data_IF_402534678720
#
_entry.id   IF_402534678720
#
_cell.length_a   1.000
_cell.length_b   1.000
_cell.length_c   1.000
_cell.angle_alpha   90.00
_cell.angle_beta   90.00
_cell.angle_gamma   90.00
#
_symmetry.space_group_name_H-M   'P 1'
#
loop_
_entity.id
_entity.type
_entity.pdbx_description
1 polymer ?
#
# COMPACT_ATOMS: atom_id res chain seq x y z
N UNK A 1 -33.43 -7.12 44.00
CA UNK A 1 -34.75 -6.58 42.86
C UNK A 1 -33.39 -6.97 41.55
N UNK A 2 -33.23 -7.90 40.61
CA UNK A 2 -32.62 -7.84 39.06
C UNK A 2 -32.22 -6.92 39.08
N UNK A 3 -31.19 -7.54 38.68
CA UNK A 3 -29.53 -7.32 37.76
C UNK A 3 -28.50 -7.83 37.18
N UNK A 4 -28.31 -8.50 36.30
CA UNK A 4 -27.56 -9.21 35.75
C UNK A 4 -27.48 -11.08 35.75
N UNK A 5 -28.87 -12.04 35.75
CA UNK A 5 -29.20 -12.98 35.63
C UNK A 5 -29.40 -13.33 34.30
N UNK A 6 -28.62 -13.86 33.19
CA UNK A 6 -28.42 -14.09 32.04
C UNK A 6 -28.81 -15.31 32.05
N UNK A 7 -30.18 -15.65 32.67
CA UNK A 7 -30.69 -17.18 32.70
C UNK A 7 -31.70 -17.76 31.34
N UNK A 8 -31.42 -17.05 30.48
CA UNK A 8 -32.27 -17.28 28.56
C UNK A 8 -30.72 -17.53 27.87
N UNK A 9 -30.37 -18.35 27.81
CA UNK A 9 -29.83 -19.20 26.47
C UNK A 9 -29.44 -17.69 25.99
N UNK A 10 -27.96 -17.54 26.19
CA UNK A 10 -27.26 -16.81 24.84
C UNK A 10 -27.70 -16.37 23.16
N UNK A 11 -28.09 -17.98 22.65
CA UNK A 11 -29.13 -17.32 21.61
C UNK A 11 -29.66 -17.12 21.36
N UNK A 12 -30.98 -16.40 22.56
CA UNK A 12 -31.92 -16.28 21.99
C UNK A 12 -32.49 -14.75 22.28
N UNK A 13 -31.10 -13.85 21.83
CA UNK A 13 -31.15 -12.37 21.44
C UNK A 13 -31.39 -11.92 20.40
N UNK A 14 -32.64 -11.42 20.11
CA UNK A 14 -33.42 -11.33 18.56
C UNK A 14 -32.01 -10.56 17.79
N UNK A 15 -31.44 -9.17 18.69
CA UNK A 15 -30.85 -8.86 17.94
C UNK A 15 -29.80 -9.19 17.07
N UNK A 16 -29.45 -10.52 17.91
CA UNK A 16 -28.63 -11.22 17.06
C UNK A 16 -28.86 -11.93 15.79
N UNK A 17 -30.07 -12.38 15.16
CA UNK A 17 -30.57 -12.45 14.03
C UNK A 17 -30.69 -11.18 13.42
N UNK A 18 -30.93 -10.30 13.71
CA UNK A 18 -30.98 -8.82 12.53
C UNK A 18 -30.00 -8.97 11.47
N UNK A 19 -30.30 -8.52 10.43
CA UNK A 19 -29.35 -8.44 9.27
C UNK A 19 -28.33 -7.38 9.78
N UNK A 20 -26.71 -7.19 9.60
CA UNK A 20 -25.73 -6.65 9.94
C UNK A 20 -25.27 -5.70 8.31
N UNK A 21 -24.89 -4.54 8.86
CA UNK A 21 -24.61 -3.73 6.87
C UNK A 21 -23.15 -4.81 6.56
N UNK A 22 -22.94 -5.15 7.18
CA UNK A 22 -21.84 -6.49 6.72
C UNK A 22 -22.28 -7.83 6.41
N UNK A 23 -23.22 -7.96 6.34
CA UNK A 23 -24.16 -9.79 6.57
C UNK A 23 -23.84 -10.06 4.68
N UNK A 24 -23.47 -8.47 4.10
CA UNK A 24 -23.32 -9.23 2.36
C UNK A 24 -22.29 -9.30 2.14
N UNK A 25 -21.00 -9.92 3.28
CA UNK A 25 -19.81 -9.99 2.90
C UNK A 25 -19.32 -11.37 3.71
N UNK A 26 -19.54 -12.70 2.74
CA UNK A 26 -19.54 -14.16 3.19
C UNK A 26 -18.28 -14.38 3.63
N UNK A 27 -17.94 -14.52 5.07
CA UNK A 27 -16.74 -15.08 5.05
C UNK A 27 -16.43 -16.35 5.50
N UNK A 28 -17.32 -17.17 5.04
CA UNK A 28 -17.18 -18.98 5.30
C UNK A 28 -17.29 -19.57 6.77
N UNK A 29 -17.54 -18.27 7.61
CA UNK A 29 -17.90 -17.97 8.80
C UNK A 29 -19.20 -18.43 8.84
N UNK A 30 -20.04 -19.76 10.05
CA UNK A 30 -21.46 -20.14 10.33
C UNK A 30 -21.89 -18.40 11.36
N UNK A 31 -23.03 -18.31 10.79
CA UNK A 31 -23.70 -17.10 11.63
C UNK A 31 -24.03 -17.77 13.20
N UNK A 32 -24.48 -19.43 13.24
CA UNK A 32 -24.44 -19.72 14.44
C UNK A 32 -23.55 -19.82 14.92
N UNK A 33 -22.20 -20.40 14.67
CA UNK A 33 -20.79 -20.42 15.49
C UNK A 33 -20.55 -19.56 15.81
N UNK A 34 -20.63 -17.98 15.28
CA UNK A 34 -20.42 -16.38 15.90
C UNK A 34 -20.75 -16.13 17.54
N UNK A 35 -22.01 -17.00 17.22
CA UNK A 35 -23.30 -16.35 18.52
C UNK A 35 -22.47 -17.33 19.57
N UNK A 36 -22.25 -18.72 18.99
CA UNK A 36 -21.69 -19.04 20.03
C UNK A 36 -20.53 -18.65 20.70
N UNK A 37 -19.38 -18.33 19.72
CA UNK A 37 -18.42 -17.88 19.82
C UNK A 37 -18.26 -16.71 20.55
N UNK A 38 -19.38 -15.84 20.76
CA UNK A 38 -19.75 -14.45 21.33
C UNK A 38 -20.09 -15.15 22.61
N UNK A 39 -20.88 -15.95 23.04
CA UNK A 39 -21.16 -16.11 24.15
C UNK A 39 -20.37 -17.26 24.74
N UNK A 40 -19.04 -17.96 24.15
CA UNK A 40 -18.04 -18.29 24.85
C UNK A 40 -17.29 -17.03 25.32
N UNK A 41 -16.81 -16.06 24.45
CA UNK A 41 -16.58 -15.16 25.16
C UNK A 41 -16.71 -14.55 25.96
N UNK A 42 -18.24 -14.25 26.48
CA UNK A 42 -18.65 -13.45 27.30
C UNK A 42 -18.49 -14.07 28.81
N UNK A 43 -18.55 -15.09 28.72
CA UNK A 43 -18.29 -16.15 29.80
C UNK A 43 -16.59 -16.50 30.30
N UNK A 44 -15.86 -15.88 29.43
CA UNK A 44 -14.25 -15.89 29.50
C UNK A 44 -13.87 -16.85 28.56
N UNK A 45 -14.45 -18.29 28.00
CA UNK A 45 -13.99 -19.52 27.69
C UNK A 45 -13.70 -18.99 26.45
N UNK A 46 -12.04 -19.97 26.50
CA UNK A 46 -11.15 -19.76 24.88
C UNK A 46 -11.47 -21.05 24.33
N UNK A 47 -11.10 -20.44 22.55
CA UNK A 47 -11.66 -21.63 21.93
C UNK A 47 -10.57 -22.03 21.85
N UNK A 48 -9.89 -23.59 21.81
CA UNK A 48 -8.94 -23.77 21.18
C UNK A 48 -8.42 -23.39 19.71
N UNK A 49 -6.88 -23.74 19.55
CA UNK A 49 -6.28 -23.84 18.29
C UNK A 49 -6.82 -24.62 17.41
N UNK A 50 -7.46 -24.67 16.76
CA UNK A 50 -8.34 -25.81 15.63
C UNK A 50 -6.93 -26.45 14.65
N UNK A 51 -6.02 -25.78 14.24
CA UNK A 51 -4.93 -25.89 13.75
C UNK A 51 -4.06 -27.33 14.20
N UNK A 52 -4.06 -27.25 15.41
CA UNK A 52 -3.17 -28.23 16.69
C UNK A 52 -3.71 -29.41 17.38
N UNK A 53 -5.10 -28.72 17.31
CA UNK A 53 -5.95 -29.25 18.83
C UNK A 53 -7.48 -29.63 17.98
N UNK A 54 -8.57 -29.30 17.91
CA UNK A 54 -9.53 -30.15 18.02
C UNK A 54 -10.59 -28.91 16.94
N UNK A 55 -11.11 -29.54 15.77
CA UNK A 55 -11.73 -28.11 14.79
C UNK A 55 -12.59 -27.87 15.76
N UNK A 56 -12.99 -26.18 15.82
CA UNK A 56 -14.28 -25.65 16.50
C UNK A 56 -14.96 -25.68 15.12
N UNK A 57 -15.30 -26.47 14.58
CA UNK A 57 -16.40 -26.18 13.14
C UNK A 57 -17.07 -25.10 13.31
N UNK A 58 -16.57 -24.27 13.01
CA UNK A 58 -16.68 -22.57 12.63
C UNK A 58 -17.24 -22.87 11.12
N UNK A 59 -17.22 -23.64 10.36
CA UNK A 59 -17.83 -23.59 8.40
C UNK A 59 -17.21 -23.43 7.55
N UNK A 60 -16.16 -23.02 7.87
CA UNK A 60 -15.06 -22.41 6.72
C UNK A 60 -14.16 -23.59 6.19
N UNK A 61 -13.80 -24.52 6.59
CA UNK A 61 -13.30 -25.81 6.02
C UNK A 61 -14.45 -26.74 5.84
N UNK A 62 -14.98 -26.56 4.30
CA UNK A 62 -16.16 -27.85 4.30
C UNK A 62 -15.74 -28.95 4.04
N UNK A 63 -16.43 -30.12 3.67
CA UNK A 63 -16.33 -31.39 3.71
C UNK A 63 -14.42 -31.63 2.84
N UNK A 64 -15.02 -31.02 1.94
CA UNK A 64 -14.03 -30.89 0.74
C UNK A 64 -12.36 -30.49 1.11
N UNK A 65 -12.55 -29.94 2.48
CA UNK A 65 -11.34 -28.59 2.99
C UNK A 65 -10.84 -29.90 3.22
N UNK A 66 -9.60 -30.44 2.79
CA UNK A 66 -9.39 -31.68 3.64
C UNK A 66 -8.70 -31.45 4.96
N UNK A 67 -7.35 -32.32 5.36
CA UNK A 67 -7.53 -32.12 6.92
C UNK A 67 -5.99 -31.45 7.26
N UNK A 68 -6.02 -30.74 7.80
CA UNK A 68 -4.27 -29.96 8.46
C UNK A 68 -2.90 -30.82 8.38
N UNK A 69 -2.38 -30.18 7.52
CA UNK A 69 -0.85 -31.17 8.14
C UNK A 69 -0.20 -30.19 8.31
N UNK A 70 0.52 -30.83 9.61
CA UNK A 70 2.14 -29.83 10.33
C UNK A 70 2.69 -30.24 9.83
N UNK A 71 3.19 -29.26 8.88
CA UNK A 71 5.19 -28.84 8.19
C UNK A 71 5.70 -28.85 9.23
N UNK A 72 6.36 -29.57 9.58
CA UNK A 72 7.75 -29.44 10.65
C UNK A 72 8.40 -27.65 9.74
N UNK A 73 8.55 -26.69 11.06
CA UNK A 73 9.18 -25.54 10.77
C UNK A 73 10.70 -25.88 9.89
N UNK A 74 11.26 -25.33 8.52
CA UNK A 74 12.50 -25.88 8.18
C UNK A 74 13.52 -25.39 9.69
N UNK A 75 14.91 -25.52 9.23
CA UNK A 75 15.72 -25.03 10.63
C UNK A 75 16.10 -23.59 10.24
N UNK A 76 16.54 -22.78 11.51
CA UNK A 76 16.15 -21.66 11.51
C UNK A 76 17.96 -21.20 11.15
N UNK A 77 17.64 -20.67 9.72
CA UNK A 77 19.27 -20.12 9.15
C UNK A 77 19.85 -19.62 10.75
N UNK A 78 21.68 -19.63 10.13
CA UNK A 78 22.19 -18.91 11.60
C UNK A 78 22.27 -17.56 11.48
N UNK A 79 21.63 -16.72 12.83
CA UNK A 79 21.80 -15.27 12.44
C UNK A 79 23.17 -14.67 11.70
N UNK A 80 23.49 -14.27 10.98
CA UNK A 80 24.32 -13.44 10.13
C UNK A 80 24.96 -12.22 10.39
N UNK A 81 24.49 -11.57 12.04
CA UNK A 81 24.40 -10.71 12.46
C UNK A 81 23.52 -9.47 11.93
N UNK A 82 23.38 -8.40 11.95
CA UNK A 82 22.35 -7.16 11.48
C UNK A 82 22.76 -6.82 10.18
N UNK A 83 22.01 -7.06 8.98
CA UNK A 83 22.27 -6.76 8.01
C UNK A 83 22.43 -5.29 8.08
N UNK A 84 23.78 -4.44 7.67
CA UNK A 84 24.21 -3.24 7.57
C UNK A 84 23.86 -2.31 6.47
N UNK A 85 23.04 -1.35 7.26
CA UNK A 85 22.24 -0.45 5.84
C UNK A 85 23.27 0.39 5.41
N UNK A 86 22.87 0.50 4.08
CA UNK A 86 24.01 1.21 3.79
C UNK A 86 23.34 2.97 3.42
N UNK A 87 24.01 3.56 4.59
CA UNK A 87 23.48 5.19 4.07
C UNK A 87 24.15 6.18 3.88
N UNK A 88 25.27 5.50 3.07
CA UNK A 88 26.11 6.96 2.34
C UNK A 88 25.64 7.41 1.29
N UNK A 89 26.12 8.64 1.00
CA UNK A 89 25.42 9.64 0.50
C UNK A 89 26.38 10.09 -0.56
N UNK A 90 26.54 9.47 -1.59
CA UNK A 90 27.67 9.46 -2.91
C UNK A 90 27.18 10.31 -4.13
N UNK A 91 25.71 10.01 -3.93
CA UNK A 91 25.24 10.91 -5.50
C UNK A 91 23.77 11.34 -4.93
N UNK A 92 23.32 12.75 -4.81
CA UNK A 92 21.94 13.15 -4.86
C UNK A 92 21.26 13.80 -6.35
N UNK A 93 20.45 12.86 -6.44
CA UNK A 93 19.54 12.85 -8.03
C UNK A 93 18.31 13.64 -8.37
N UNK A 94 18.17 14.78 -8.70
CA UNK A 94 16.58 15.38 -8.92
C UNK A 94 15.83 14.52 -10.19
N UNK A 95 15.06 14.14 -9.85
CA UNK A 95 14.21 13.11 -11.12
C UNK A 95 12.92 14.03 -11.45
N UNK A 96 12.76 14.41 -12.90
CA UNK A 96 11.45 15.06 -12.97
C UNK A 96 10.74 14.28 -14.01
N UNK A 97 9.14 14.04 -13.60
CA UNK A 97 8.22 13.41 -14.09
C UNK A 97 7.18 14.05 -14.18
N UNK A 98 6.20 13.09 -14.98
CA UNK A 98 4.86 13.35 -15.30
C UNK A 98 3.91 12.48 -14.31
N UNK A 99 2.52 13.49 -14.68
CA UNK A 99 1.20 12.17 -13.51
C UNK A 99 0.29 12.86 -14.60
N UNK A 100 0.47 11.90 -15.40
CA UNK A 100 -1.04 11.95 -16.74
C UNK A 100 -1.95 11.11 -16.76
N UNK A 101 -3.33 11.41 -17.38
CA UNK A 101 -4.36 10.84 -17.24
C UNK A 101 -4.76 10.20 -16.05
N UNK A 102 -5.55 8.52 -16.21
CA UNK A 102 -5.91 8.42 -15.28
C UNK A 102 -4.52 7.73 -13.94
N UNK A 103 -3.24 8.34 -14.20
CA UNK A 103 -2.26 8.72 -13.27
C UNK A 103 -2.84 9.86 -12.16
N UNK A 104 -4.10 10.79 -12.70
CA UNK A 104 -4.56 11.19 -11.70
C UNK A 104 -5.10 10.75 -10.57
N UNK A 105 -5.88 9.80 -10.68
CA UNK A 105 -6.22 8.45 -9.40
C UNK A 105 -5.24 8.61 -8.42
N UNK A 106 -4.13 7.79 -8.70
CA UNK A 106 -3.08 7.70 -7.70
C UNK A 106 -2.51 8.94 -6.72
N UNK A 107 -2.90 8.61 -4.86
CA UNK A 107 -2.56 9.16 -4.32
C UNK A 107 -1.16 9.67 -4.45
N UNK A 108 -0.28 10.75 -3.59
CA UNK A 108 0.83 11.39 -3.01
C UNK A 108 1.79 9.76 -2.63
N UNK A 109 0.72 9.27 -1.17
CA UNK A 109 1.49 7.75 -0.63
C UNK A 109 1.99 6.55 -1.74
N UNK A 110 0.91 6.47 -2.26
CA UNK A 110 0.63 5.67 -3.26
C UNK A 110 2.02 5.57 -3.93
N UNK A 111 1.89 6.71 -4.81
CA UNK A 111 3.00 7.04 -6.12
C UNK A 111 4.50 6.97 -5.61
N UNK A 112 4.41 7.62 -4.01
CA UNK A 112 5.97 6.85 -3.10
C UNK A 112 6.09 5.37 -3.63
N UNK A 113 5.34 4.51 -3.09
CA UNK A 113 5.06 3.47 -2.96
C UNK A 113 5.51 2.72 -3.88
N UNK A 114 5.20 3.50 -5.23
CA UNK A 114 4.89 2.48 -6.76
C UNK A 114 6.65 3.28 -7.32
N UNK A 115 6.91 4.28 -7.12
CA UNK A 115 8.50 4.70 -6.99
C UNK A 115 9.64 3.92 -6.36
N UNK A 116 8.98 3.54 -4.99
CA UNK A 116 10.31 2.07 -4.04
C UNK A 116 10.03 1.16 -4.92
N UNK A 117 8.99 0.51 -5.08
CA UNK A 117 8.82 -0.62 -6.67
C UNK A 117 9.67 -0.64 -7.56
N UNK A 118 9.65 0.82 -8.07
CA UNK A 118 10.52 1.01 -9.35
C UNK A 118 11.82 1.17 -9.15
N UNK A 119 12.11 1.68 -8.93
CA UNK A 119 13.52 1.68 -7.81
C UNK A 119 14.02 0.29 -7.68
N UNK A 120 13.26 -0.12 -6.87
CA UNK A 120 13.75 -1.74 -6.59
C UNK A 120 13.72 -2.72 -8.01
N UNK A 121 13.23 -2.33 -8.77
CA UNK A 121 12.67 -3.42 -9.67
C UNK A 121 13.77 -2.96 -10.80
N UNK A 122 13.76 -1.80 -11.02
CA UNK A 122 15.56 -1.10 -11.25
C UNK A 122 17.07 -1.29 -11.05
N UNK A 123 16.90 -2.06 -9.55
CA UNK A 123 17.90 -2.24 -9.46
C UNK A 123 19.14 -0.71 -8.93
N UNK A 124 17.99 0.12 -8.37
CA UNK A 124 18.37 1.66 -7.65
C UNK A 124 19.62 1.22 -6.41
N UNK A 125 20.66 1.36 -6.10
CA UNK A 125 21.36 2.00 -4.96
C UNK A 125 21.07 2.78 -3.99
N UNK A 126 19.68 2.80 -3.60
CA UNK A 126 19.32 3.86 -3.14
C UNK A 126 19.93 3.97 -1.56
N UNK A 127 19.95 5.18 -0.89
CA UNK A 127 20.78 5.56 0.34
C UNK A 127 19.42 5.39 1.57
N UNK A 128 19.52 4.97 2.21
CA UNK A 128 18.60 4.59 3.80
C UNK A 128 18.76 5.64 4.48
N UNK A 129 17.93 6.18 5.31
CA UNK A 129 18.12 6.55 7.01
C UNK A 129 18.44 5.90 7.73
N UNK A 130 19.50 6.12 8.96
CA UNK A 130 19.93 5.93 9.82
C UNK A 130 19.02 5.09 10.95
N UNK A 131 17.75 5.55 10.82
CA UNK A 131 16.67 4.53 12.04
C UNK A 131 17.22 2.77 11.60
N UNK A 132 17.62 2.12 12.95
CA UNK A 132 17.56 1.29 13.14
C UNK A 132 16.47 0.09 12.74
N UNK A 133 15.26 1.25 13.11
CA UNK A 133 13.68 0.22 13.25
C UNK A 133 12.90 0.23 12.00
N UNK A 134 13.29 1.62 11.04
CA UNK A 134 12.60 1.69 10.33
C UNK A 134 12.92 2.61 8.79
N UNK A 135 14.46 2.04 8.95
CA UNK A 135 14.96 2.48 7.69
C UNK A 135 14.59 2.62 6.52
N UNK A 136 13.62 4.27 6.21
CA UNK A 136 13.21 4.33 4.92
C UNK A 136 14.16 4.91 3.79
N UNK A 137 13.97 4.66 2.44
CA UNK A 137 14.74 5.75 1.50
C UNK A 137 14.66 7.36 1.50
N UNK A 138 16.00 7.82 1.88
CA UNK A 138 15.82 8.91 1.24
C UNK A 138 15.05 9.68 -0.11
N UNK A 139 14.10 10.08 0.28
CA UNK A 139 13.10 10.52 -0.84
C UNK A 139 12.52 11.77 -0.32
N UNK A 140 12.75 12.74 -1.22
CA UNK A 140 12.22 14.31 -0.88
C UNK A 140 11.39 14.77 -2.30
N UNK A 141 9.82 15.26 -2.08
CA UNK A 141 9.08 15.12 -3.44
C UNK A 141 9.06 16.94 -3.01
N UNK A 142 9.02 17.57 -4.00
CA UNK A 142 9.16 19.25 -4.16
C UNK A 142 7.92 19.63 -3.88
N UNK A 143 6.55 18.83 -4.30
CA UNK A 143 5.36 19.11 -3.91
C UNK A 143 4.44 18.20 -3.40
N UNK A 144 3.43 18.12 -2.94
CA UNK A 144 1.85 17.15 -2.99
C UNK A 144 1.22 16.96 -4.33
N UNK A 145 1.12 17.06 -4.77
CA UNK A 145 0.07 16.71 -5.99
C UNK A 145 -1.06 16.57 -5.25
N UNK A 146 -2.35 17.23 -5.46
CA UNK A 146 -3.54 16.76 -5.05
C UNK A 146 -4.11 15.82 -6.01
N UNK A 147 -4.94 14.73 -5.04
CA UNK A 147 -5.88 13.72 -5.74
C UNK A 147 -6.50 14.11 -7.13
N UNK A 148 -6.43 13.19 -7.93
CA UNK A 148 -7.87 13.77 -8.95
C UNK A 148 -6.66 15.01 -10.02
N UNK A 149 -5.88 14.98 -9.81
CA UNK A 149 -4.83 16.01 -10.39
C UNK A 149 -3.50 15.43 -11.50
N UNK A 150 -3.40 16.01 -12.57
CA UNK A 150 -2.37 15.47 -13.38
C UNK A 150 -1.42 16.46 -13.27
N UNK A 151 -0.41 16.67 -13.36
CA UNK A 151 1.25 17.17 -13.63
C UNK A 151 2.20 17.06 -14.53
N UNK A 152 2.53 18.03 -15.45
CA UNK A 152 3.59 17.71 -16.46
C UNK A 152 5.15 18.01 -16.14
N UNK A 153 5.46 18.24 -14.46
CA UNK A 153 6.77 18.33 -14.26
C UNK A 153 6.53 18.19 -12.85
N UNK A 154 6.17 17.13 -11.60
CA UNK A 154 6.98 17.39 -10.64
C UNK A 154 8.15 16.64 -10.34
N UNK A 155 8.84 16.98 -8.93
CA UNK A 155 10.31 16.91 -9.14
C UNK A 155 10.53 16.30 -7.31
N UNK A 156 10.89 14.83 -7.60
CA UNK A 156 12.14 14.41 -6.82
C UNK A 156 13.29 14.22 -6.39
N UNK A 157 13.82 14.07 -5.23
CA UNK A 157 14.85 13.92 -4.72
C UNK A 157 15.13 12.29 -4.16
N UNK A 158 16.16 11.80 -4.42
CA UNK A 158 16.94 10.89 -4.00
C UNK A 158 18.43 10.72 -3.96
N UNK A 159 19.00 10.02 -2.51
CA UNK A 159 20.46 10.07 -2.76
C UNK A 159 20.67 8.46 -2.89
N UNK A 160 22.03 8.40 -3.27
CA UNK A 160 22.08 7.02 -3.79
C UNK A 160 23.84 6.82 -2.57
N UNK A 161 23.87 5.32 -2.55
CA UNK A 161 25.07 4.34 -2.25
C UNK A 161 26.26 4.63 -2.79
N UNK A 162 25.46 4.45 -4.57
CA UNK A 162 26.66 4.50 -5.34
C UNK A 162 26.40 5.43 -6.89
N UNK A 163 27.25 5.94 -7.16
CA UNK A 163 27.72 6.96 -8.76
C UNK A 163 26.63 5.78 -9.77
N UNK A 164 25.63 6.29 -10.43
CA UNK A 164 24.99 5.80 -11.72
C UNK A 164 25.13 6.83 -12.30
N UNK A 165 25.13 6.23 -13.96
CA UNK A 165 24.96 7.12 -15.05
C UNK A 165 23.85 7.37 -14.97
N UNK A 166 23.76 8.84 -15.32
CA UNK A 166 21.49 9.29 -15.07
C UNK A 166 21.22 9.58 -16.41
N UNK A 167 21.26 9.36 -17.64
CA UNK A 167 20.18 8.73 -18.67
C UNK A 167 20.48 7.02 -19.20
N UNK A 168 21.40 5.91 -18.48
CA UNK A 168 20.87 4.63 -17.90
C UNK A 168 19.96 4.63 -16.70
N UNK A 169 20.62 5.29 -15.66
CA UNK A 169 19.38 5.32 -14.74
C UNK A 169 17.93 5.73 -15.66
N UNK A 170 17.89 7.19 -16.06
CA UNK A 170 16.64 7.54 -16.47
C UNK A 170 16.05 6.72 -17.53
N UNK A 171 16.67 6.13 -18.44
CA UNK A 171 15.99 4.87 -19.84
C UNK A 171 15.24 3.86 -18.71
N UNK A 172 16.15 3.03 -17.77
CA UNK A 172 16.21 2.04 -16.72
C UNK A 172 14.87 1.87 -16.33
N UNK A 173 14.81 3.32 -15.47
CA UNK A 173 13.40 4.19 -14.75
C UNK A 173 12.33 3.29 -15.67
N UNK A 174 12.13 4.52 -16.89
CA UNK A 174 11.14 4.29 -17.73
C UNK A 174 10.59 2.97 -18.02
N UNK A 175 11.00 2.38 -18.28
CA UNK A 175 10.91 0.47 -18.94
C UNK A 175 10.10 -0.03 -17.11
N UNK A 176 10.13 0.79 -15.97
CA UNK A 176 9.62 0.29 -14.44
C UNK A 176 8.58 0.88 -14.23
N UNK A 177 8.42 2.11 -15.09
CA UNK A 177 7.45 3.19 -14.51
C UNK A 177 5.68 2.91 -15.70
N UNK A 178 4.57 2.86 -14.80
CA UNK A 178 3.01 2.32 -15.42
C UNK A 178 3.29 3.79 -16.94
N UNK A 179 2.26 3.27 -17.66
CA UNK A 179 1.85 4.32 -18.74
C UNK A 179 1.39 5.93 -17.79
N UNK A 180 1.23 7.15 -18.29
CA UNK A 180 1.38 7.96 -17.96
C UNK A 180 1.80 8.80 -16.71
N UNK A 181 3.18 8.03 -16.16
CA UNK A 181 4.17 8.39 -15.47
C UNK A 181 5.23 8.84 -16.09
N UNK A 182 5.92 9.39 -16.71
CA UNK A 182 7.35 9.11 -17.67
C UNK A 182 8.30 10.00 -16.90
N UNK A 183 9.46 9.20 -16.66
CA UNK A 183 10.78 10.34 -16.15
C UNK A 183 11.15 11.20 -17.00
N UNK A 184 10.80 12.40 -16.99
CA UNK A 184 11.02 13.39 -18.04
C UNK A 184 13.08 13.88 -17.73
N UNK A 185 13.50 13.89 -16.83
CA UNK A 185 14.85 14.31 -16.71
C UNK A 185 15.18 13.66 -15.53
N UNK A 186 16.79 13.00 -15.27
CA UNK A 186 17.20 12.69 -14.07
C UNK A 186 19.11 13.88 -13.60
N UNK A 187 18.80 14.52 -13.21
CA UNK A 187 20.05 15.18 -13.17
C UNK A 187 20.85 15.40 -11.58
N UNK A 188 22.02 15.39 -11.77
CA UNK A 188 22.60 15.66 -10.46
C UNK A 188 22.84 16.78 -9.98
N UNK A 189 22.28 16.48 -7.99
CA UNK A 189 22.34 18.09 -7.87
C UNK A 189 23.26 17.64 -6.03
N UNK A 190 23.99 18.55 -6.10
CA UNK A 190 25.28 18.88 -4.62
C UNK A 190 24.25 18.22 -3.58
N UNK A 191 25.09 17.66 -2.47
CA UNK A 191 24.55 17.00 -1.22
C UNK A 191 24.90 18.47 -0.03
N UNK A 192 26.13 18.80 -0.35
CA UNK A 192 26.58 19.65 0.26
C UNK A 192 27.49 20.75 -0.11
N UNK A 193 26.68 22.36 0.40
CA UNK A 193 27.29 23.83 -0.02
C UNK A 193 29.38 23.38 0.00
N UNK A 194 29.62 24.31 -0.38
CA UNK A 194 31.04 24.44 -0.64
C UNK A 194 31.80 24.87 0.98
N UNK A 195 30.96 25.27 1.44
CA UNK A 195 31.25 25.56 2.89
C UNK A 195 30.88 23.95 4.09
N UNK A 196 30.50 23.03 3.45
CA UNK A 196 30.10 22.22 4.16
C UNK A 196 28.70 21.83 4.71
N UNK A 197 27.73 22.85 4.89
CA UNK A 197 26.62 22.68 5.14
C UNK A 197 25.49 22.16 3.66
N UNK A 198 24.17 21.73 4.66
CA UNK A 198 23.60 21.03 3.91
C UNK A 198 22.67 21.55 2.64
N UNK A 199 22.91 21.23 1.34
CA UNK A 199 22.08 22.05 0.60
C UNK A 199 20.86 21.97 1.09
N UNK A 200 19.35 22.72 0.55
CA UNK A 200 18.27 23.07 0.75
C UNK A 200 17.83 21.63 -0.06
N UNK A 201 16.55 20.73 0.29
CA UNK A 201 16.20 19.99 -0.26
C UNK A 201 14.89 20.66 -1.56
N UNK A 202 14.59 20.12 -2.68
CA UNK A 202 13.70 19.88 -3.45
C UNK A 202 12.31 21.04 -3.03
N UNK A 203 12.23 21.06 -1.71
CA UNK A 203 10.77 21.55 -1.05
C UNK A 203 10.86 22.71 -0.99
N UNK A 204 12.26 23.07 -0.54
CA UNK A 204 12.36 24.17 0.10
C UNK A 204 13.06 25.23 -1.19
N UNK A 205 12.99 24.77 -2.02
CA UNK A 205 13.50 25.66 -3.50
C UNK A 205 12.52 26.01 -4.89
N UNK A 206 11.26 25.35 -4.35
CA UNK A 206 10.02 25.64 -5.41
C UNK A 206 9.86 27.35 -4.64
N UNK A 207 10.01 28.24 -6.20
CA UNK A 207 9.59 29.35 -6.01
C UNK A 207 8.46 29.39 -6.75
N UNK A 208 7.97 28.97 -7.68
CA UNK A 208 6.75 29.20 -8.44
C UNK A 208 5.93 27.82 -8.77
N UNK A 209 4.53 27.77 -8.98
CA UNK A 209 4.27 26.65 -9.58
C UNK A 209 2.71 27.12 -10.66
N UNK A 210 2.49 26.80 -11.69
CA UNK A 210 1.61 27.04 -12.81
C UNK A 210 0.52 26.31 -12.56
N UNK A 211 -0.89 26.82 -12.59
CA UNK A 211 -2.18 26.26 -12.27
C UNK A 211 -2.86 26.11 -13.67
N UNK A 212 -3.08 25.21 -14.34
CA UNK A 212 -4.38 25.34 -15.73
C UNK A 212 -5.23 24.78 -15.48
N UNK A 213 -6.53 25.25 -15.47
CA UNK A 213 -7.94 24.52 -15.26
C UNK A 213 -8.38 25.40 -16.48
N UNK A 214 -8.49 23.75 -17.08
CA UNK A 214 -9.38 23.58 -18.21
C UNK A 214 -10.99 23.71 -17.79
N UNK A 215 -11.65 24.86 -18.11
CA UNK A 215 -13.37 24.10 -17.86
C UNK A 215 -14.04 23.52 -19.61
N UNK A 216 -14.60 22.58 -19.05
CA UNK A 216 -15.57 21.91 -20.55
C UNK A 216 -16.97 21.72 -19.85
N UNK A 217 -17.86 22.22 -20.81
CA UNK A 217 -19.38 21.40 -20.63
C UNK A 217 -19.58 20.40 -20.11
N UNK A 218 -20.30 20.10 -18.85
CA UNK A 218 -20.66 18.79 -18.36
C UNK A 218 -20.96 17.97 -19.65
N UNK A 219 -20.89 16.65 -19.92
CA UNK A 219 -21.27 15.72 -20.65
C UNK A 219 -22.90 15.51 -20.32
N UNK A 220 -23.76 15.52 -21.12
CA UNK A 220 -25.34 15.03 -20.89
C UNK A 220 -25.70 14.19 -19.82
N UNK A 221 -26.24 13.79 -19.24
CA UNK A 221 -26.72 13.00 -17.98
C UNK A 221 -26.38 11.43 -18.64
N UNK A 222 -25.73 10.25 -18.30
CA UNK A 222 -25.52 8.98 -18.80
C UNK A 222 -27.06 8.53 -18.47
N UNK A 223 -28.12 8.35 -19.67
CA UNK A 223 -28.77 7.70 -19.45
C UNK A 223 -28.67 5.60 -18.95
N UNK A 224 -29.31 6.17 -17.92
CA UNK A 224 -29.09 4.87 -16.78
C UNK A 224 -29.66 3.76 -17.67
N UNK A 225 -30.49 3.66 -18.43
CA UNK A 225 -30.61 2.55 -19.31
C UNK A 225 -29.95 1.62 -20.21
N UNK A 226 -28.94 2.03 -20.49
CA UNK A 226 -27.96 1.55 -20.89
C UNK A 226 -27.09 0.86 -20.46
N UNK A 227 -26.67 0.06 -18.97
CA UNK A 227 -26.23 -0.96 -18.70
C UNK A 227 -26.51 -2.32 -19.32
N UNK A 228 -27.43 -2.80 -20.13
CA UNK A 228 -28.09 -4.03 -20.18
C UNK A 228 -27.44 -4.41 -21.41
N UNK A 229 -27.01 -3.83 -21.94
CA UNK A 229 -26.48 -4.61 -23.52
C UNK A 229 -25.06 -4.29 -23.79
N UNK A 230 -24.65 -5.05 -22.70
CA UNK A 230 -22.62 -5.05 -22.42
C UNK A 230 -22.33 -6.40 -22.29
N UNK A 231 -22.85 -7.34 -21.87
CA UNK A 231 -22.60 -8.91 -21.43
C UNK A 231 -22.67 -9.63 -23.13
N UNK A 232 -21.43 -9.75 -23.97
CA UNK A 232 -21.61 -10.37 -24.97
C UNK A 232 -20.24 -9.79 -26.29
N UNK A 233 -19.18 -10.34 -25.57
CA UNK A 233 -17.88 -10.62 -26.59
C UNK A 233 -17.44 -12.01 -25.89
N UNK A 234 -17.37 -13.03 -26.61
CA UNK A 234 -16.81 -14.33 -26.35
C UNK A 234 -15.40 -14.21 -26.62
N UNK A 235 -14.40 -15.15 -26.09
CA UNK A 235 -13.11 -14.94 -25.92
C UNK A 235 -11.60 -14.57 -26.32
#
# INVERSE_FOLDING_TARGET
>A
GQKGRVDRGALEDERLNRPLPWDHINTGISKTWLKTDLQRALEAITVPDCSHHVCSECGVCGDDFGENIVVPPPPLPEFDGNWKRNSDRVQKVRITFAKLGSMACVGHLDMLRMFERAWRRAAIPLSLGESEFNARPRVTSALTLPLGWTSSAECLEIELTKRLDLQEMQRTLNEQMPAGMPILSCEEFPIFHVDGSRMEHVSQCVTEHELLVQVRPAPPPMDEDAEEEGEGAPP
#
